data_IF_879552318485
#
_entry.id   IF_879552318485
#
_cell.length_a   1.000
_cell.length_b   1.000
_cell.length_c   1.000
_cell.angle_alpha   90.00
_cell.angle_beta   90.00
_cell.angle_gamma   90.00
#
_symmetry.space_group_name_H-M   'P 1'
#
loop_
_entity.id
_entity.type
_entity.pdbx_description
1 polymer ?
#
# COMPACT_ATOMS: atom_id res chain seq x y z
N UNK A 1 -47.68 22.91 -32.97
CA UNK A 1 -48.14 22.35 -34.02
C UNK A 1 -47.18 21.59 -34.64
N UNK A 2 -47.54 20.20 -35.28
CA UNK A 2 -47.13 19.34 -36.18
C UNK A 2 -45.64 19.00 -35.78
N UNK A 3 -44.88 18.05 -35.80
CA UNK A 3 -45.26 16.22 -36.37
C UNK A 3 -44.53 16.44 -37.67
N UNK A 4 -43.76 15.26 -37.67
CA UNK A 4 -43.03 14.26 -38.65
C UNK A 4 -41.84 14.42 -39.40
N UNK A 5 -40.57 13.04 -38.98
CA UNK A 5 -40.70 11.71 -39.13
C UNK A 5 -40.62 11.36 -40.82
N UNK A 6 -39.93 10.77 -41.28
CA UNK A 6 -39.96 10.29 -42.07
C UNK A 6 -38.16 9.39 -42.38
N UNK A 7 -38.54 8.13 -42.25
CA UNK A 7 -37.75 7.15 -42.84
C UNK A 7 -37.82 6.59 -44.43
N UNK A 8 -36.41 6.24 -44.42
CA UNK A 8 -36.65 4.77 -45.72
C UNK A 8 -34.86 4.63 -46.17
N UNK A 9 -34.16 4.15 -45.77
CA UNK A 9 -33.73 3.19 -46.74
C UNK A 9 -33.67 2.90 -47.97
N UNK A 10 -32.74 2.12 -48.58
CA UNK A 10 -32.55 1.37 -49.63
C UNK A 10 -31.31 0.61 -49.46
N UNK A 11 -31.58 -0.46 -49.85
CA UNK A 11 -30.75 -1.80 -50.22
C UNK A 11 -30.03 -2.48 -51.04
N UNK A 12 -29.02 -3.18 -51.16
CA UNK A 12 -28.32 -4.20 -52.12
C UNK A 12 -26.88 -4.40 -52.24
N UNK A 13 -26.00 -5.42 -51.45
CA UNK A 13 -26.21 -6.92 -52.24
C UNK A 13 -25.97 -7.12 -53.51
N UNK A 14 -24.44 -7.65 -53.38
CA UNK A 14 -23.92 -8.40 -54.99
C UNK A 14 -22.80 -9.12 -54.25
N UNK A 15 -22.87 -10.52 -54.21
CA UNK A 15 -21.92 -11.60 -53.72
C UNK A 15 -21.16 -12.79 -55.07
N UNK A 16 -20.84 -13.61 -54.69
CA UNK A 16 -19.95 -14.64 -54.98
C UNK A 16 -18.39 -14.25 -55.20
N UNK A 17 -17.30 -15.33 -54.83
CA UNK A 17 -17.30 -16.80 -55.14
C UNK A 17 -16.44 -16.79 -55.92
N UNK A 18 -14.92 -17.48 -55.35
CA UNK A 18 -14.91 -19.05 -55.53
C UNK A 18 -13.23 -19.45 -54.92
N UNK A 19 -13.19 -20.69 -54.79
CA UNK A 19 -11.87 -21.61 -54.58
C UNK A 19 -10.53 -21.43 -55.36
N UNK A 20 -9.30 -21.88 -55.32
CA UNK A 20 -9.31 -23.19 -54.49
C UNK A 20 -7.72 -23.16 -54.19
N UNK A 21 -7.28 -24.57 -53.47
CA UNK A 21 -6.04 -25.52 -52.89
C UNK A 21 -4.68 -25.32 -53.52
N UNK A 22 -3.66 -25.30 -52.76
CA UNK A 22 -2.59 -26.46 -52.89
C UNK A 22 -1.24 -25.68 -53.04
N UNK A 23 -0.72 -26.56 -52.32
CA UNK A 23 0.94 -26.77 -52.61
C UNK A 23 1.59 -27.02 -51.42
N UNK A 24 1.91 -27.96 -50.80
CA UNK A 24 3.12 -28.43 -49.94
C UNK A 24 4.37 -28.07 -50.20
N UNK A 25 5.76 -27.76 -49.52
CA UNK A 25 7.25 -28.44 -50.01
C UNK A 25 7.95 -28.18 -48.76
N UNK A 26 8.36 -28.99 -48.66
CA UNK A 26 9.66 -29.81 -47.21
C UNK A 26 10.79 -29.14 -47.87
N UNK A 27 11.36 -28.55 -47.20
CA UNK A 27 13.17 -29.08 -47.03
C UNK A 27 13.55 -28.18 -46.21
N UNK A 28 14.72 -28.82 -45.45
CA UNK A 28 15.63 -28.45 -44.03
C UNK A 28 17.02 -29.53 -44.78
N UNK A 29 18.14 -29.32 -43.90
CA UNK A 29 19.14 -28.10 -44.08
C UNK A 29 20.19 -28.08 -44.48
N UNK A 30 21.09 -27.65 -45.12
CA UNK A 30 22.49 -27.81 -45.39
C UNK A 30 23.65 -27.10 -44.30
N UNK A 31 24.31 -28.51 -44.26
CA UNK A 31 25.47 -28.37 -43.36
C UNK A 31 26.64 -27.96 -43.96
N UNK A 32 27.66 -27.77 -42.81
CA UNK A 32 29.33 -27.82 -43.31
C UNK A 32 29.95 -26.49 -43.55
N UNK A 33 30.24 -25.43 -42.68
CA UNK A 33 31.75 -25.68 -43.08
C UNK A 33 32.42 -25.43 -41.56
N UNK A 34 33.20 -26.64 -40.83
CA UNK A 34 34.36 -26.37 -39.91
C UNK A 34 35.44 -25.39 -40.33
N UNK A 35 35.97 -24.69 -39.26
CA UNK A 35 37.19 -24.15 -39.19
C UNK A 35 38.26 -24.12 -38.09
N UNK A 36 39.34 -25.19 -38.50
CA UNK A 36 40.17 -25.38 -37.44
C UNK A 36 41.24 -24.21 -36.66
N UNK A 37 41.21 -24.54 -35.26
CA UNK A 37 42.27 -23.99 -34.91
C UNK A 37 43.70 -24.62 -35.65
N UNK A 38 44.74 -23.44 -35.56
CA UNK A 38 46.44 -23.69 -35.74
C UNK A 38 46.66 -24.01 -33.66
N UNK A 39 47.43 -25.43 -34.15
CA UNK A 39 48.21 -25.59 -32.90
C UNK A 39 49.80 -24.67 -33.18
N UNK A 40 50.35 -24.14 -31.63
CA UNK A 40 51.77 -24.00 -31.86
C UNK A 40 52.07 -24.56 -30.32
N UNK A 41 52.51 -25.99 -30.71
CA UNK A 41 53.57 -26.14 -29.72
C UNK A 41 55.02 -24.46 -29.32
N UNK A 42 55.54 -24.70 -28.18
CA UNK A 42 56.17 -25.22 -27.08
C UNK A 42 57.02 -23.86 -26.29
N UNK A 43 57.76 -24.09 -25.15
CA UNK A 43 58.74 -23.66 -24.40
C UNK A 43 58.33 -22.20 -23.39
N UNK A 44 58.29 -22.61 -22.37
CA UNK A 44 59.68 -22.42 -21.09
C UNK A 44 58.73 -21.03 -20.27
N UNK A 45 58.41 -22.06 -19.22
CA UNK A 45 58.75 -21.81 -17.64
C UNK A 45 58.74 -20.36 -17.05
N UNK A 46 57.81 -21.11 -16.08
CA UNK A 46 58.15 -19.76 -14.73
C UNK A 46 57.39 -19.09 -14.34
N UNK A 47 56.26 -19.54 -13.28
CA UNK A 47 55.85 -19.02 -12.41
C UNK A 47 54.37 -17.99 -11.58
N UNK A 48 54.78 -18.99 -10.71
CA UNK A 48 53.05 -18.12 -9.60
C UNK A 48 51.57 -18.42 -9.88
N UNK A 49 51.35 -19.43 -9.36
CA UNK A 49 49.82 -19.50 -9.00
C UNK A 49 49.04 -18.68 -8.60
N UNK A 50 48.23 -17.68 -9.85
CA UNK A 50 47.29 -16.50 -9.28
C UNK A 50 45.92 -16.91 -9.38
N UNK A 51 45.83 -17.78 -8.91
CA UNK A 51 43.87 -18.17 -8.81
C UNK A 51 43.64 -16.83 -8.89
N UNK A 52 42.61 -16.23 -9.81
CA UNK A 52 41.40 -15.81 -10.18
C UNK A 52 40.37 -16.22 -10.27
N UNK A 53 39.75 -16.13 -8.74
CA UNK A 53 38.84 -16.89 -8.03
C UNK A 53 37.86 -15.41 -8.68
N UNK A 54 37.15 -15.52 -9.61
CA UNK A 54 35.98 -15.03 -10.32
C UNK A 54 35.13 -14.40 -8.92
N UNK A 55 35.48 -13.66 -8.25
CA UNK A 55 34.55 -13.29 -7.25
C UNK A 55 32.78 -13.37 -8.02
N UNK A 56 32.08 -14.11 -7.86
CA UNK A 56 30.73 -13.88 -8.29
C UNK A 56 30.27 -13.32 -7.27
N UNK A 57 29.65 -11.80 -6.76
CA UNK A 57 29.40 -11.09 -6.07
C UNK A 57 28.12 -11.46 -5.82
N UNK A 58 28.24 -12.19 -5.04
CA UNK A 58 27.25 -12.93 -3.88
C UNK A 58 26.86 -11.74 -3.63
N UNK A 59 25.38 -11.12 -4.50
CA UNK A 59 24.86 -9.68 -4.44
C UNK A 59 24.45 -9.96 -2.57
N UNK A 60 24.98 -9.45 -2.11
CA UNK A 60 24.09 -9.26 -0.32
C UNK A 60 22.91 -8.92 -0.52
N UNK A 61 21.81 -9.10 0.16
CA UNK A 61 20.35 -9.31 0.20
C UNK A 61 20.05 -7.25 0.43
N UNK A 62 20.03 -6.76 -0.17
CA UNK A 62 20.26 -5.16 0.34
C UNK A 62 19.50 -5.14 1.38
N UNK A 63 20.09 -5.06 2.85
CA UNK A 63 19.06 -4.15 4.20
C UNK A 63 18.00 -3.47 3.66
N UNK A 64 16.99 -4.41 4.16
CA UNK A 64 15.42 -3.54 4.16
C UNK A 64 15.41 -2.38 5.65
N UNK A 65 14.65 -1.85 5.21
CA UNK A 65 14.57 -0.71 6.23
C UNK A 65 12.70 -0.19 6.41
N UNK A 66 12.36 0.34 7.61
CA UNK A 66 11.22 0.95 8.25
C UNK A 66 11.29 2.24 7.64
N UNK A 67 10.18 3.00 6.78
CA UNK A 67 10.27 4.18 6.64
C UNK A 67 9.11 4.48 6.92
N UNK A 68 8.90 5.54 8.10
CA UNK A 68 7.68 5.88 8.54
C UNK A 68 7.40 7.55 8.19
N UNK A 69 6.70 8.00 7.87
CA UNK A 69 5.91 9.75 7.42
C UNK A 69 5.28 9.85 8.37
N UNK A 70 5.48 10.97 9.08
CA UNK A 70 5.18 11.85 10.09
C UNK A 70 4.84 13.35 9.62
N UNK A 71 3.71 13.58 10.73
CA UNK A 71 3.44 14.75 11.02
C UNK A 71 3.85 15.61 11.83
N UNK A 72 5.25 15.56 12.11
CA UNK A 72 6.06 16.09 13.15
C UNK A 72 6.44 17.05 12.91
N UNK A 73 6.66 17.90 11.75
CA UNK A 73 7.38 19.25 11.94
C UNK A 73 6.27 20.25 11.43
N UNK A 74 6.37 21.49 11.32
CA UNK A 74 5.23 22.72 11.76
C UNK A 74 5.21 22.95 9.77
N UNK A 75 5.92 22.66 9.36
CA UNK A 75 6.10 22.77 7.80
C UNK A 75 5.55 21.95 6.71
N UNK A 76 5.38 20.81 7.12
CA UNK A 76 4.88 19.62 7.12
C UNK A 76 5.46 18.18 6.98
N UNK A 77 5.68 17.00 6.33
CA UNK A 77 5.95 15.59 6.97
C UNK A 77 7.42 15.68 6.76
N UNK A 78 7.88 14.99 7.99
CA UNK A 78 9.28 13.90 7.70
C UNK A 78 9.18 12.46 7.62
N UNK A 79 9.71 11.86 6.97
CA UNK A 79 10.15 10.90 6.74
C UNK A 79 11.43 10.11 7.50
N UNK A 80 11.16 9.09 8.35
CA UNK A 80 11.83 8.59 9.52
C UNK A 80 12.78 7.26 8.78
N UNK A 81 13.72 6.85 8.63
CA UNK A 81 14.72 5.64 8.42
C UNK A 81 14.54 4.66 9.55
N UNK A 82 14.17 3.66 10.00
CA UNK A 82 14.52 2.75 11.02
C UNK A 82 15.47 1.79 11.09
N UNK A 83 16.17 1.40 11.40
CA UNK A 83 17.16 -0.20 11.32
C UNK A 83 15.74 -0.80 12.66
N UNK A 84 15.07 -1.91 11.67
CA UNK A 84 14.54 -2.63 12.52
C UNK A 84 15.13 -3.75 13.42
N UNK A 85 16.02 -4.19 12.44
CA UNK A 85 16.95 -5.30 13.41
C UNK A 85 17.45 -4.81 14.38
N UNK A 86 18.09 -3.57 14.70
CA UNK A 86 18.49 -3.56 16.11
C UNK A 86 17.51 -2.83 17.75
N UNK A 87 16.27 -3.52 16.79
CA UNK A 87 15.47 -3.81 18.30
C UNK A 87 14.93 -5.26 18.58
N UNK A 88 15.86 -5.98 17.98
CA UNK A 88 16.28 -7.16 18.78
C UNK A 88 17.62 -7.55 19.55
N UNK A 89 18.42 -6.56 19.07
CA UNK A 89 19.74 -6.75 19.65
C UNK A 89 20.26 -5.67 21.37
N UNK A 90 19.20 -4.88 21.54
CA UNK A 90 19.31 -4.27 22.41
C UNK A 90 19.19 -5.18 23.95
N UNK A 91 18.78 -6.46 23.97
CA UNK A 91 18.12 -7.25 25.18
C UNK A 91 18.59 -8.00 25.31
N UNK A 92 20.11 -8.16 24.52
CA UNK A 92 21.29 -9.54 24.99
C UNK A 92 22.21 -9.15 26.18
N UNK A 93 22.23 -7.73 27.17
CA UNK A 93 22.82 -7.77 28.71
C UNK A 93 21.75 -8.04 29.43
N UNK A 94 22.70 -9.58 29.70
CA UNK A 94 22.46 -10.07 31.30
C UNK A 94 21.05 -9.92 32.04
N UNK A 95 19.60 -10.25 31.78
CA UNK A 95 18.80 -11.10 32.59
C UNK A 95 17.85 -11.72 32.01
N UNK A 96 17.77 -13.14 32.48
CA UNK A 96 16.11 -13.56 32.25
C UNK A 96 14.85 -13.36 32.72
N UNK A 97 14.99 -11.33 33.09
CA UNK A 97 13.70 -11.17 33.45
C UNK A 97 13.87 -9.32 33.03
N UNK A 98 13.95 -9.28 31.69
CA UNK A 98 14.44 -8.46 30.97
C UNK A 98 13.05 -7.77 29.90
N UNK A 99 12.42 -8.75 29.31
CA UNK A 99 11.44 -8.91 28.59
C UNK A 99 9.82 -7.74 29.40
N UNK A 100 10.26 -7.74 30.99
CA UNK A 100 9.40 -6.39 31.02
C UNK A 100 9.98 -5.29 31.38
N UNK A 101 11.19 -5.14 32.03
CA UNK A 101 12.26 -3.87 32.15
C UNK A 101 12.58 -2.75 31.09
N UNK A 102 12.59 -3.31 29.59
CA UNK A 102 13.10 -2.55 28.55
C UNK A 102 11.65 -2.16 28.25
N UNK A 103 10.75 -2.38 28.97
CA UNK A 103 8.77 -1.62 27.95
C UNK A 103 8.48 -0.56 29.47
N UNK A 104 8.97 -0.47 30.48
CA UNK A 104 8.71 0.82 31.23
C UNK A 104 9.91 2.01 30.81
N UNK A 105 10.81 2.42 30.14
CA UNK A 105 11.66 2.94 29.62
C UNK A 105 10.71 3.88 29.09
N UNK A 106 11.46 5.03 29.76
CA UNK A 106 10.89 6.82 28.95
C UNK A 106 10.76 6.61 27.24
N UNK A 107 10.08 7.60 26.78
CA UNK A 107 10.10 7.42 24.94
C UNK A 107 11.46 7.82 24.53
N UNK A 108 11.92 7.47 23.72
CA UNK A 108 13.28 7.55 23.25
C UNK A 108 13.12 9.03 21.93
N UNK A 109 13.87 9.51 21.91
CA UNK A 109 13.82 10.35 20.68
C UNK A 109 14.01 9.65 19.45
N UNK A 110 13.24 9.93 17.97
CA UNK A 110 13.28 9.86 16.58
C UNK A 110 15.06 9.92 16.01
N UNK A 111 15.51 9.20 15.18
CA UNK A 111 17.21 9.58 14.51
C UNK A 111 16.75 10.66 14.27
N UNK A 112 17.71 11.88 14.76
CA UNK A 112 18.11 13.00 13.99
C UNK A 112 19.37 12.92 13.13
N UNK A 113 19.23 13.51 11.89
CA UNK A 113 18.07 14.19 11.51
C UNK A 113 17.05 13.59 10.50
N UNK A 114 15.82 13.75 10.12
CA UNK A 114 15.14 12.96 9.47
C UNK A 114 15.66 12.48 8.31
N UNK A 115 15.56 11.59 7.53
CA UNK A 115 15.90 11.03 6.03
C UNK A 115 15.42 12.23 5.12
N UNK A 116 13.97 12.51 5.01
CA UNK A 116 13.56 13.06 3.62
C UNK A 116 12.84 13.75 4.90
N UNK A 117 12.34 15.63 4.01
CA UNK A 117 11.18 16.57 4.56
C UNK A 117 10.46 17.01 3.70
N UNK A 118 9.31 16.82 3.35
CA UNK A 118 8.48 17.16 2.34
C UNK A 118 7.52 18.26 2.84
N UNK A 119 7.77 19.75 2.49
CA UNK A 119 6.96 20.98 2.73
C UNK A 119 6.03 21.06 1.69
N UNK A 120 4.87 21.24 2.97
CA UNK A 120 3.29 21.53 1.86
C UNK A 120 3.40 23.22 2.21
N UNK A 121 3.04 24.11 1.25
CA UNK A 121 2.70 25.25 1.02
C UNK A 121 1.19 25.43 2.30
N UNK A 122 1.47 26.44 2.92
CA UNK A 122 0.81 27.05 4.32
C UNK A 122 -0.16 27.26 3.84
N UNK A 123 -0.99 27.15 3.75
CA UNK A 123 -2.40 27.89 3.28
C UNK A 123 -3.71 27.82 4.21
N UNK A 124 -2.56 28.28 5.41
CA UNK A 124 -3.53 29.39 6.59
C UNK A 124 -4.26 27.98 7.27
N UNK A 125 -5.66 28.68 8.17
CA UNK A 125 -6.59 28.13 8.81
C UNK A 125 -7.49 27.27 8.03
N UNK A 126 -6.95 26.73 7.12
CA UNK A 126 -7.75 25.55 6.31
C UNK A 126 -6.67 24.32 5.94
N UNK A 127 -5.59 24.09 7.05
CA UNK A 127 -4.74 22.94 7.05
C UNK A 127 -5.73 21.85 7.43
N UNK A 128 -6.89 21.97 7.84
CA UNK A 128 -8.00 20.18 7.52
C UNK A 128 -8.30 19.65 6.26
N UNK A 129 -7.93 20.74 5.39
CA UNK A 129 -8.43 20.09 3.30
C UNK A 129 -6.50 19.56 2.93
N UNK A 130 -5.63 20.44 3.92
CA UNK A 130 -4.24 20.13 2.80
C UNK A 130 -3.75 18.46 3.54
N UNK A 131 -4.50 17.76 3.54
CA UNK A 131 -4.09 16.00 3.69
C UNK A 131 -2.69 15.71 2.57
N UNK A 132 -1.98 15.42 2.61
CA UNK A 132 -0.94 14.68 1.62
C UNK A 132 -1.24 12.74 1.97
N UNK A 133 -1.44 12.58 0.45
CA UNK A 133 -1.63 10.97 0.48
C UNK A 133 -0.09 10.76 0.33
N UNK A 134 0.54 9.13 0.95
CA UNK A 134 1.66 8.69 0.90
C UNK A 134 1.62 7.47 0.47
N UNK A 135 2.62 6.95 -0.64
CA UNK A 135 2.22 5.31 -1.33
C UNK A 135 3.68 5.30 -1.27
N UNK A 136 4.11 3.81 -0.86
CA UNK A 136 5.35 2.91 -1.86
C UNK A 136 5.53 2.14 -3.52
N UNK A 137 5.77 2.49 -4.03
CA UNK A 137 6.10 1.68 -5.07
C UNK A 137 7.42 1.10 -5.19
N UNK A 138 7.90 0.18 -5.05
CA UNK A 138 9.04 -0.96 -5.31
C UNK A 138 9.93 -0.10 -4.12
N UNK A 139 10.91 0.86 -4.82
CA UNK A 139 11.55 1.60 -4.05
C UNK A 139 11.18 2.67 -3.88
N UNK A 140 10.64 3.12 -4.31
CA UNK A 140 9.97 4.71 -4.60
C UNK A 140 9.01 5.21 -2.95
N UNK A 141 9.08 6.30 -2.93
CA UNK A 141 7.61 6.95 -1.94
C UNK A 141 7.34 7.80 -2.77
N UNK A 142 5.93 7.89 -2.99
CA UNK A 142 5.24 9.07 -3.73
C UNK A 142 4.27 9.25 -2.60
N UNK A 143 4.79 10.79 -2.84
CA UNK A 143 3.63 12.35 -1.69
C UNK A 143 2.59 12.65 -3.26
N UNK A 144 1.42 12.55 -3.06
CA UNK A 144 0.30 13.45 -3.19
C UNK A 144 -0.63 14.08 -2.12
N UNK A 145 -0.31 15.25 -3.02
CA UNK A 145 -1.14 16.40 -2.67
C UNK A 145 -2.21 17.25 -3.21
N UNK A 146 -3.29 17.79 -3.09
CA UNK A 146 -4.43 18.53 -3.94
C UNK A 146 -3.49 19.34 -4.48
N UNK A 147 -3.68 20.16 -5.26
CA UNK A 147 -3.49 21.03 -5.97
C UNK A 147 -2.15 21.61 -6.10
N UNK A 148 -1.41 20.37 -6.20
CA UNK A 148 0.08 20.16 -5.95
C UNK A 148 0.60 18.87 -7.26
N UNK A 149 2.15 19.07 -7.36
CA UNK A 149 2.47 18.08 -8.44
C UNK A 149 2.92 16.70 -7.46
N UNK A 150 3.09 16.01 -7.75
CA UNK A 150 3.39 14.55 -7.06
C UNK A 150 5.21 14.83 -7.15
N UNK A 151 5.36 14.10 -5.83
CA UNK A 151 6.62 14.00 -5.76
C UNK A 151 7.02 12.87 -5.28
N UNK A 152 8.16 12.19 -6.19
CA UNK A 152 8.31 10.54 -6.25
C UNK A 152 10.22 10.79 -5.82
N UNK A 153 10.40 10.08 -4.84
CA UNK A 153 11.66 9.77 -3.91
C UNK A 153 12.22 8.57 -4.42
N UNK A 154 12.96 8.45 -4.65
CA UNK A 154 13.73 7.00 -4.82
C UNK A 154 14.72 6.76 -3.94
N UNK A 155 13.88 5.29 -2.91
CA UNK A 155 15.18 5.34 -1.53
C UNK A 155 16.54 4.44 -2.40
N UNK A 156 16.48 3.86 -3.44
CA UNK A 156 17.61 3.28 -3.90
C UNK A 156 18.71 4.23 -4.39
N UNK A 157 18.25 5.14 -5.06
CA UNK A 157 19.57 6.29 -5.95
C UNK A 157 19.56 7.32 -5.38
N UNK A 158 18.51 8.18 -3.99
CA UNK A 158 18.09 8.89 -3.90
C UNK A 158 17.50 9.80 -4.66
N UNK A 159 17.35 9.78 -5.70
CA UNK A 159 16.63 10.64 -6.67
C UNK A 159 15.25 10.77 -5.88
N UNK A 160 15.07 12.63 -6.22
CA UNK A 160 13.95 13.56 -5.92
C UNK A 160 13.51 13.99 -7.20
N UNK A 161 12.56 13.45 -7.62
CA UNK A 161 11.43 13.73 -9.08
C UNK A 161 10.32 14.77 -9.20
N UNK A 162 9.89 15.62 -9.43
CA UNK A 162 8.60 15.87 -9.74
C UNK A 162 7.64 15.18 -10.84
N UNK A 163 6.38 14.49 -10.40
CA UNK A 163 5.45 14.00 -11.42
C UNK A 163 4.35 14.69 -11.64
N UNK A 164 3.21 14.51 -12.74
CA UNK A 164 2.61 15.30 -12.96
C UNK A 164 1.71 16.14 -12.08
N UNK A 165 1.30 17.51 -12.43
CA UNK A 165 -0.22 17.59 -11.17
C UNK A 165 -1.47 16.73 -11.30
N UNK A 166 -2.00 16.49 -10.27
CA UNK A 166 -3.07 15.67 -10.35
C UNK A 166 -4.23 16.05 -11.04
N UNK A 167 -4.94 14.92 -11.48
CA UNK A 167 -6.09 15.40 -12.66
C UNK A 167 -7.08 16.83 -11.38
N UNK A 168 -7.79 17.38 -12.20
CA UNK A 168 -8.49 18.64 -11.37
C UNK A 168 -9.74 18.17 -10.18
N UNK A 169 -9.83 17.00 -10.70
CA UNK A 169 -11.42 16.74 -9.72
C UNK A 169 -10.52 15.65 -8.82
N UNK A 170 -9.51 15.09 -9.22
CA UNK A 170 -8.85 14.00 -7.80
C UNK A 170 -8.36 15.41 -6.86
N UNK A 171 -9.31 14.97 -5.77
CA UNK A 171 -8.74 15.94 -4.15
C UNK A 171 -7.85 14.70 -3.68
N UNK A 172 -6.64 14.71 -3.61
CA UNK A 172 -5.31 14.21 -3.05
C UNK A 172 -5.58 14.47 -2.02
N UNK A 173 -5.44 13.80 -1.36
CA UNK A 173 -4.99 13.82 0.06
C UNK A 173 -6.15 12.76 1.22
N UNK A 174 -7.28 12.70 0.71
CA UNK A 174 -8.58 11.86 1.24
C UNK A 174 -8.70 10.76 0.54
N UNK A 175 -8.58 9.23 0.71
CA UNK A 175 -8.71 8.40 0.36
C UNK A 175 -7.64 7.60 0.60
N UNK A 176 -7.53 6.01 -0.12
CA UNK A 176 -6.63 5.08 -0.43
C UNK A 176 -5.84 5.21 -1.62
N UNK A 177 -4.67 5.03 -1.76
CA UNK A 177 -3.43 4.81 -2.86
C UNK A 177 -2.51 3.42 -2.31
N UNK A 178 -3.00 2.65 -3.72
CA UNK A 178 -2.96 1.32 -3.62
C UNK A 178 -1.54 0.47 -5.02
N UNK A 179 -0.21 0.33 -4.23
CA UNK A 179 0.45 -0.15 -5.13
C UNK A 179 0.68 -1.10 -6.36
N UNK A 180 0.16 -1.39 -7.62
CA UNK A 180 -0.26 -2.49 -8.29
C UNK A 180 0.74 -2.63 -9.82
N UNK A 181 1.20 -3.40 -9.85
CA UNK A 181 1.81 -3.99 -10.80
C UNK A 181 2.98 -2.79 -11.65
N UNK A 182 4.04 -2.19 -10.91
CA UNK A 182 4.37 -0.82 -11.47
C UNK A 182 3.63 0.18 -11.55
N UNK A 183 2.47 0.24 -10.86
CA UNK A 183 1.33 1.51 -11.14
C UNK A 183 0.63 1.91 -9.47
N UNK A 184 0.68 3.26 -9.31
CA UNK A 184 0.07 3.52 -8.26
C UNK A 184 -1.56 3.45 -8.58
N UNK A 185 -2.38 3.16 -8.33
CA UNK A 185 -3.71 3.58 -7.99
C UNK A 185 -4.52 4.37 -7.02
N UNK A 186 -4.73 5.55 -7.31
CA UNK A 186 -5.25 6.33 -6.48
C UNK A 186 -6.91 6.26 -6.43
N UNK A 187 -7.61 6.43 -5.18
CA UNK A 187 -9.05 6.65 -5.39
C UNK A 187 -9.49 7.52 -4.16
N UNK A 188 -10.16 8.84 -4.84
CA UNK A 188 -10.08 10.04 -4.03
C UNK A 188 -11.67 9.98 -3.46
N UNK A 189 -11.85 10.47 -2.08
CA UNK A 189 -13.31 11.01 -2.07
C UNK A 189 -13.51 12.11 -1.14
N UNK A 190 -14.23 13.14 -0.72
CA UNK A 190 -14.03 13.48 0.21
C UNK A 190 -14.80 13.71 1.51
N UNK A 191 -14.13 13.14 2.49
CA UNK A 191 -15.08 13.16 4.02
C UNK A 191 -15.57 14.19 4.25
N UNK A 192 -17.35 13.36 4.74
CA UNK A 192 -18.05 14.75 4.75
C UNK A 192 -19.17 14.92 3.69
N UNK A 193 -18.64 14.78 2.37
CA UNK A 193 -19.44 15.29 1.34
C UNK A 193 -20.07 14.31 0.10
N UNK A 194 -21.32 13.32 0.44
CA UNK A 194 -21.73 12.26 -0.02
C UNK A 194 -22.09 12.85 -1.31
N UNK A 195 -22.13 14.10 -2.07
CA UNK A 195 -22.43 14.55 -3.42
C UNK A 195 -21.41 14.65 -4.05
N UNK A 196 -20.02 14.58 -3.36
CA UNK A 196 -18.38 14.90 -4.16
C UNK A 196 -18.28 13.07 -4.88
N UNK A 197 -18.16 13.32 -6.25
CA UNK A 197 -18.03 12.16 -6.77
C UNK A 197 -16.55 11.61 -6.72
N UNK A 198 -16.37 9.96 -6.58
CA UNK A 198 -15.51 9.79 -5.94
C UNK A 198 -14.63 8.76 -7.56
N UNK A 199 -13.65 9.63 -7.24
CA UNK A 199 -12.38 9.78 -8.68
C UNK A 199 -11.21 8.59 -8.53
N UNK A 200 -11.13 7.73 -9.71
CA UNK A 200 -10.02 6.63 -9.40
C UNK A 200 -9.40 6.74 -11.26
N UNK A 201 -7.88 7.26 -10.52
CA UNK A 201 -6.67 7.24 -11.45
C UNK A 201 -5.58 6.61 -11.26
N UNK A 202 -4.87 5.98 -12.31
CA UNK A 202 -3.62 5.19 -12.01
C UNK A 202 -2.32 6.28 -12.26
N UNK A 203 -1.67 6.69 -11.12
CA UNK A 203 -0.17 7.03 -11.60
C UNK A 203 0.68 6.19 -11.66
N UNK A 204 1.71 6.31 -13.44
CA UNK A 204 2.60 5.28 -13.58
C UNK A 204 3.48 5.96 -14.32
N UNK A 205 4.63 5.36 -14.67
CA UNK A 205 5.87 5.70 -15.78
C UNK A 205 5.44 5.32 -17.14
N UNK A 206 4.86 6.44 -17.99
CA UNK A 206 4.61 5.81 -19.23
C UNK A 206 5.19 7.15 -20.11
N UNK A 207 4.98 6.81 -21.36
CA UNK A 207 5.17 7.51 -22.34
C UNK A 207 4.49 9.24 -22.61
N UNK A 208 5.14 9.92 -22.59
CA UNK A 208 4.61 11.45 -22.36
C UNK A 208 4.13 12.48 -23.24
N UNK A 209 5.00 12.07 -24.48
CA UNK A 209 5.59 12.46 -25.69
C UNK A 209 6.50 12.28 -26.35
N UNK A 210 7.12 13.06 -27.54
CA UNK A 210 7.96 13.26 -28.06
C UNK A 210 8.88 14.53 -27.80
N UNK A 211 10.09 14.37 -28.03
CA UNK A 211 10.84 15.62 -28.17
C UNK A 211 11.26 16.20 -29.36
N UNK A 212 11.62 17.56 -29.53
CA UNK A 212 12.10 18.18 -30.85
C UNK A 212 12.84 16.99 -31.78
N UNK A 213 13.23 16.09 -31.26
CA UNK A 213 14.16 15.16 -32.39
C UNK A 213 13.22 13.87 -32.41
N UNK A 214 12.12 13.64 -31.95
CA UNK A 214 10.97 12.71 -32.12
C UNK A 214 11.73 11.44 -31.33
N UNK A 215 12.40 11.46 -30.19
CA UNK A 215 12.62 10.30 -29.04
C UNK A 215 11.49 10.69 -28.26
N UNK A 216 11.13 9.69 -27.52
CA UNK A 216 10.81 9.08 -26.89
C UNK A 216 10.82 9.92 -25.22
N UNK A 217 9.96 10.82 -25.14
CA UNK A 217 9.87 11.42 -23.50
C UNK A 217 8.94 10.74 -22.47
N UNK A 218 9.49 9.95 -21.70
CA UNK A 218 8.96 8.93 -20.47
C UNK A 218 9.00 9.78 -19.53
N UNK A 219 7.79 9.84 -18.80
CA UNK A 219 7.72 10.24 -17.40
C UNK A 219 6.48 9.79 -16.40
N UNK A 220 6.26 10.35 -15.47
CA UNK A 220 5.11 10.11 -14.57
C UNK A 220 3.71 10.84 -15.42
N UNK A 221 2.33 9.75 -15.65
CA UNK A 221 1.80 10.47 -16.09
C UNK A 221 0.16 9.59 -15.21
N UNK A 222 -1.04 10.35 -15.01
CA UNK A 222 -2.03 10.15 -14.71
C UNK A 222 -2.75 9.61 -16.03
N UNK A 223 -3.32 8.59 -15.43
CA UNK A 223 -4.06 8.05 -16.10
C UNK A 223 -5.91 7.75 -15.61
N UNK A 224 -6.41 8.45 -16.21
CA UNK A 224 -8.22 8.61 -15.24
C UNK A 224 -8.58 6.86 -15.72
N UNK A 225 -9.26 6.48 -14.56
CA UNK A 225 -10.05 4.89 -14.68
C UNK A 225 -11.56 5.28 -14.36
N UNK A 226 -12.40 4.00 -14.85
CA UNK A 226 -13.69 3.61 -14.89
C UNK A 226 -14.55 3.81 -13.48
N UNK A 227 -15.39 4.91 -13.67
CA UNK A 227 -15.31 5.73 -11.90
C UNK A 227 -16.18 4.13 -11.41
N UNK A 228 -16.59 4.55 -10.35
CA UNK A 228 -16.86 3.37 -9.22
C UNK A 228 -18.27 3.13 -9.66
N UNK A 229 -18.70 1.81 -9.32
CA UNK A 229 -20.39 2.13 -9.21
C UNK A 229 -21.50 2.84 -8.58
N UNK A 230 -22.76 3.06 -9.25
CA UNK A 230 -23.22 4.11 -8.06
C UNK A 230 -23.44 3.48 -6.81
N UNK A 231 -23.93 2.03 -6.69
CA UNK A 231 -23.30 1.46 -5.25
C UNK A 231 -22.33 2.13 -4.55
N UNK A 232 -21.38 2.34 -5.19
CA UNK A 232 -19.82 2.76 -4.14
C UNK A 232 -20.57 4.31 -3.71
N UNK A 233 -20.83 4.46 -2.84
CA UNK A 233 -21.20 5.95 -2.13
C UNK A 233 -20.72 6.12 -1.06
N UNK A 234 -19.64 6.03 -0.42
CA UNK A 234 -19.31 6.14 0.83
C UNK A 234 -17.79 5.80 0.66
N UNK A 235 -16.92 6.07 1.38
CA UNK A 235 -15.18 6.60 1.46
C UNK A 235 -15.12 4.78 1.90
N UNK A 236 -13.94 4.34 1.74
CA UNK A 236 -13.19 3.27 1.72
C UNK A 236 -12.81 2.80 3.54
N UNK A 237 -13.35 2.18 3.72
CA UNK A 237 -12.65 1.65 5.10
C UNK A 237 -11.83 0.84 5.13
N UNK A 238 -11.72 -0.44 4.34
CA UNK A 238 -10.71 -1.20 4.52
C UNK A 238 -10.18 -1.75 2.63
N UNK A 239 -9.30 -2.10 2.96
CA UNK A 239 -9.10 -2.61 1.30
C UNK A 239 -7.63 -3.76 1.26
N UNK A 240 -7.84 -4.43 0.41
CA UNK A 240 -6.98 -5.31 0.57
C UNK A 240 -6.13 -5.85 -1.04
N UNK A 241 -5.24 -6.06 -1.50
CA UNK A 241 -4.51 -6.29 -2.81
C UNK A 241 -5.29 -7.72 -2.96
N UNK A 242 -5.50 -8.52 -3.71
CA UNK A 242 -5.81 -9.97 -3.58
C UNK A 242 -4.40 -10.54 -4.35
N UNK A 243 -3.89 -11.95 -4.07
CA UNK A 243 -2.86 -12.81 -4.55
C UNK A 243 -2.68 -12.59 -5.65
N UNK A 244 -3.51 -12.52 -6.85
CA UNK A 244 -3.30 -12.15 -8.49
C UNK A 244 -2.59 -10.92 -8.82
N UNK A 245 -2.31 -10.42 -7.74
CA UNK A 245 -1.59 -9.30 -8.21
C UNK A 245 -2.00 -8.04 -9.29
N UNK A 246 -3.28 -7.73 -9.66
CA UNK A 246 -4.08 -7.26 -10.12
C UNK A 246 -5.48 -6.54 -9.53
N UNK A 247 -6.35 -7.71 -8.35
CA UNK A 247 -7.88 -6.70 -8.10
C UNK A 247 -7.32 -6.50 -6.95
N UNK A 248 -7.92 -5.37 -6.69
CA UNK A 248 -8.10 -4.56 -5.42
C UNK A 248 -9.31 -4.98 -4.83
N UNK A 249 -9.65 -5.20 -3.54
CA UNK A 249 -10.45 -5.37 -2.75
C UNK A 249 -10.92 -4.12 -2.10
N UNK A 250 -12.03 -3.43 -1.64
CA UNK A 250 -12.58 -2.37 -0.90
C UNK A 250 -14.07 -2.52 -0.64
N UNK A 251 -13.91 -2.26 0.86
CA UNK A 251 -14.98 -2.20 1.36
C UNK A 251 -15.29 -1.08 2.42
N UNK A 252 -16.76 -0.69 1.91
CA UNK A 252 -17.28 0.53 2.11
C UNK A 252 -17.50 1.49 3.95
N UNK A 253 -17.82 2.28 4.06
CA UNK A 253 -17.39 2.75 5.11
C UNK A 253 -19.02 2.88 5.30
N UNK A 254 -19.33 2.48 6.79
CA UNK A 254 -21.08 2.85 7.31
C UNK A 254 -22.08 3.31 7.18
N UNK A 255 -22.76 4.17 6.88
CA UNK A 255 -23.16 5.18 6.82
C UNK A 255 -24.06 5.05 7.88
N UNK A 256 -25.29 6.02 8.56
CA UNK A 256 -26.67 6.26 9.03
C UNK A 256 -27.85 5.47 7.76
N UNK A 257 -28.94 4.96 8.61
CA UNK A 257 -30.06 4.45 8.45
C UNK A 257 -30.41 4.17 6.67
N UNK A 258 -30.23 3.01 6.25
CA UNK A 258 -30.44 2.92 4.67
C UNK A 258 -29.29 2.78 3.76
N UNK A 259 -28.21 2.81 4.05
CA UNK A 259 -27.66 2.54 3.07
C UNK A 259 -26.58 1.56 3.60
N UNK A 260 -26.33 0.51 2.30
CA UNK A 260 -25.94 -0.76 2.59
C UNK A 260 -24.36 -0.60 2.40
N UNK A 261 -23.86 -0.99 3.46
CA UNK A 261 -22.25 -1.67 3.69
C UNK A 261 -22.29 -2.57 2.25
N UNK A 262 -20.93 -2.65 1.47
CA UNK A 262 -20.75 -3.23 0.26
C UNK A 262 -19.12 -3.42 0.51
N UNK A 263 -19.00 -5.03 -0.09
CA UNK A 263 -17.26 -4.97 -0.91
C UNK A 263 -17.50 -4.78 -2.26
N UNK A 264 -16.64 -4.64 -3.00
CA UNK A 264 -16.50 -4.30 -4.32
C UNK A 264 -15.45 -4.79 -4.71
N UNK A 265 -14.63 -5.16 -5.64
CA UNK A 265 -13.43 -5.17 -6.18
C UNK A 265 -13.18 -4.29 -7.39
N UNK A 266 -11.87 -4.06 -7.95
CA UNK A 266 -11.92 -3.33 -8.93
C UNK A 266 -10.31 -3.99 -9.44
N UNK A 267 -10.68 -4.23 -10.62
CA UNK A 267 -9.71 -5.30 -11.59
C UNK A 267 -9.05 -4.26 -12.33
N UNK A 268 -7.37 -4.21 -12.11
CA UNK A 268 -6.81 -3.24 -13.03
C UNK A 268 -6.10 -3.55 -14.14
N UNK A 269 -6.28 -4.82 -14.74
CA UNK A 269 -5.87 -5.54 -16.01
C UNK A 269 -6.96 -4.98 -17.08
N UNK A 270 -8.19 -5.58 -16.29
CA UNK A 270 -9.75 -5.17 -17.23
C UNK A 270 -10.17 -3.77 -16.78
N UNK A 271 -9.41 -2.81 -16.14
CA UNK A 271 -10.22 -1.60 -15.65
C UNK A 271 -11.95 -1.64 -15.11
N UNK A 272 -12.12 -2.96 -14.64
CA UNK A 272 -13.20 -3.41 -14.06
C UNK A 272 -14.08 -3.54 -12.97
N UNK A 273 -14.97 -3.28 -12.21
CA UNK A 273 -15.64 -2.55 -11.35
C UNK A 273 -16.56 -4.11 -11.01
N UNK A 274 -16.38 -4.71 -9.74
CA UNK A 274 -17.32 -5.72 -9.38
C UNK A 274 -17.91 -5.60 -7.59
N UNK A 275 -19.07 -5.93 -8.26
CA UNK A 275 -19.60 -6.10 -6.30
C UNK A 275 -20.06 -7.58 -5.58
N UNK A 276 -19.17 -7.66 -4.62
CA UNK A 276 -19.54 -9.10 -4.02
C UNK A 276 -20.43 -9.36 -3.10
N UNK A 277 -20.84 -7.97 -2.84
CA UNK A 277 -21.91 -8.59 -1.45
C UNK A 277 -22.29 -7.40 -0.41
N UNK A 278 -23.29 -7.58 0.52
CA UNK A 278 -22.99 -7.06 1.50
C UNK A 278 -22.20 -7.14 2.95
N UNK A 279 -21.39 -7.31 2.81
CA UNK A 279 -20.29 -7.99 3.75
C UNK A 279 -19.08 -6.41 3.58
N UNK A 280 -18.03 -7.00 4.72
CA UNK A 280 -17.00 -6.29 4.44
C UNK A 280 -15.73 -6.81 5.01
N UNK A 281 -15.00 -6.41 4.81
CA UNK A 281 -13.19 -6.98 4.72
C UNK A 281 -13.27 -6.50 6.62
N UNK A 282 -13.00 -7.78 7.57
CA UNK A 282 -12.88 -7.44 8.96
C UNK A 282 -11.67 -6.14 9.14
N UNK A 283 -11.26 -5.70 8.39
CA UNK A 283 -9.46 -4.87 8.79
C UNK A 283 -10.29 -3.07 8.84
N UNK A 284 -9.47 -2.34 9.32
CA UNK A 284 -9.69 -0.63 9.25
C UNK A 284 -8.34 -0.35 8.59
N UNK A 285 -8.76 0.22 7.33
CA UNK A 285 -6.91 0.10 6.33
C UNK A 285 -6.98 -0.95 5.36
N UNK A 286 -5.53 -0.48 5.37
CA UNK A 286 -4.93 -1.56 4.87
C UNK A 286 -5.25 -3.46 4.89
N UNK A 287 -5.60 -4.35 4.47
CA UNK A 287 -5.52 -5.80 4.52
C UNK A 287 -4.05 -6.31 3.80
N UNK A 288 -3.30 -6.96 4.60
CA UNK A 288 -2.07 -7.26 3.78
C UNK A 288 -2.15 -8.91 3.43
N UNK A 289 -2.20 -9.67 2.05
CA UNK A 289 -2.00 -10.81 2.20
C UNK A 289 -0.24 -11.49 2.09
N UNK A 290 -0.37 -12.59 3.38
CA UNK A 290 0.49 -13.60 4.03
C UNK A 290 0.35 -14.56 3.21
N UNK A 291 1.39 -15.38 2.27
CA UNK A 291 1.68 -16.39 1.71
C UNK A 291 1.53 -17.59 2.66
N UNK A 292 2.76 -17.85 4.08
CA UNK A 292 2.53 -18.74 4.78
C UNK A 292 1.09 -18.66 5.47
N UNK A 293 0.61 -17.68 5.64
CA UNK A 293 -1.06 -17.80 6.20
C UNK A 293 -2.48 -18.27 5.51
N UNK A 294 -1.65 -17.85 4.24
CA UNK A 294 -2.90 -17.99 2.85
C UNK A 294 -3.55 -17.46 3.26
N UNK A 295 -3.89 -16.05 3.56
CA UNK A 295 -4.57 -15.01 4.34
C UNK A 295 -4.58 -13.83 3.93
N UNK A 296 -5.66 -12.93 3.94
CA UNK A 296 -5.20 -11.53 4.32
C UNK A 296 -5.36 -11.04 6.12
N UNK A 297 -4.35 -10.67 6.05
CA UNK A 297 -3.97 -10.13 7.74
C UNK A 297 -4.30 -8.18 7.39
N UNK A 298 -5.02 -7.86 8.52
CA UNK A 298 -5.31 -6.84 8.81
C UNK A 298 -5.52 -6.58 10.54
N UNK A 299 -5.50 -5.03 11.02
CA UNK A 299 -6.08 -4.17 11.80
C UNK A 299 -7.12 -4.07 12.31
N UNK A 300 -7.52 -4.95 13.18
CA UNK A 300 -9.25 -4.51 13.97
C UNK A 300 -8.98 -3.61 15.04
N UNK A 301 -9.73 -2.07 14.66
CA UNK A 301 -9.65 -0.56 14.87
C UNK A 301 -10.56 -0.22 15.62
N UNK A 302 -11.91 -1.09 15.66
CA UNK A 302 -13.13 -0.38 16.03
C UNK A 302 -13.92 -0.75 16.98
N UNK A 303 -14.47 0.04 18.06
CA UNK A 303 -15.29 -0.63 19.51
C UNK A 303 -14.31 -0.85 20.21
N UNK A 304 -14.84 -1.46 21.14
CA UNK A 304 -14.07 -2.15 22.51
C UNK A 304 -13.17 -3.11 21.81
N UNK A 305 -13.27 -3.74 20.84
CA UNK A 305 -12.91 -4.56 19.99
C UNK A 305 -10.71 -3.81 19.09
N UNK A 306 -10.90 -2.81 19.52
CA UNK A 306 -9.58 -1.93 19.13
C UNK A 306 -8.08 -2.81 19.20
N UNK A 307 -7.51 -3.18 18.26
CA UNK A 307 -5.93 -3.34 18.98
C UNK A 307 -5.16 -4.97 18.71
N UNK A 308 -6.49 -5.43 18.01
CA UNK A 308 -6.65 -6.83 17.31
C UNK A 308 -5.93 -7.26 16.61
N UNK A 309 -5.51 -8.08 16.03
CA UNK A 309 -5.07 -8.37 14.83
C UNK A 309 -5.42 -9.42 14.05
N UNK A 310 -6.13 -9.59 13.01
CA UNK A 310 -7.36 -10.31 12.44
C UNK A 310 -6.99 -10.87 10.92
N UNK A 311 -6.89 -12.14 10.31
CA UNK A 311 -7.36 -12.60 9.36
C UNK A 311 -8.70 -13.30 8.60
N UNK A 312 -8.62 -13.26 7.44
CA UNK A 312 -9.60 -14.01 6.26
C UNK A 312 -9.15 -14.72 5.35
N UNK A 313 -9.65 -15.70 4.99
CA UNK A 313 -9.58 -16.09 3.06
C UNK A 313 -9.35 -15.20 2.49
N UNK A 314 -9.11 -15.69 0.82
CA UNK A 314 -8.94 -14.52 0.29
C UNK A 314 -9.72 -14.92 -0.36
N UNK A 315 -10.88 -13.74 -0.55
CA UNK A 315 -12.37 -14.31 -1.43
C UNK A 315 -11.96 -14.33 -3.17
N UNK A 316 -13.01 -15.13 -3.37
CA UNK A 316 -12.78 -15.24 -5.22
C UNK A 316 -12.67 -14.50 -5.94
N UNK A 317 -12.58 -13.69 -6.50
CA UNK A 317 -13.12 -12.66 -7.49
C UNK A 317 -14.06 -12.93 -8.67
N UNK A 318 -14.19 -13.95 -8.48
CA UNK A 318 -15.43 -14.11 -9.86
C UNK A 318 -16.70 -14.60 -8.79
N UNK A 319 -16.71 -15.08 -7.44
CA UNK A 319 -17.85 -15.69 -6.75
C UNK A 319 -19.01 -14.16 -6.44
N UNK A 320 -20.18 -14.45 -6.93
CA UNK A 320 -20.92 -13.76 -6.44
C UNK A 320 -21.55 -14.19 -5.24
N UNK A 321 -21.04 -13.16 -4.00
CA UNK A 321 -22.16 -13.90 -2.86
C UNK A 321 -23.26 -13.30 -2.57
N UNK A 322 -24.98 -13.74 -2.18
CA UNK A 322 -25.90 -14.22 -2.52
C UNK A 322 -26.07 -13.21 -1.59
N UNK A 323 -27.32 -12.11 -1.74
CA UNK A 323 -27.68 -11.15 -0.76
C UNK A 323 -28.41 -11.94 0.75
N UNK A 324 -27.84 -11.64 1.53
CA UNK A 324 -28.21 -11.50 2.55
C UNK A 324 -29.26 -10.93 3.66
N UNK A 325 -30.81 -11.50 3.11
CA UNK A 325 -31.71 -10.50 3.88
C UNK A 325 -32.25 -10.86 5.18
N UNK A 326 -31.26 -9.88 6.00
CA UNK A 326 -30.80 -9.31 7.91
C UNK A 326 -30.84 -8.35 7.74
N UNK A 327 -31.13 -7.70 9.38
CA UNK A 327 -31.01 -6.34 9.79
C UNK A 327 -29.64 -6.16 9.27
N UNK A 328 -29.38 -5.12 9.76
CA UNK A 328 -28.41 -3.60 9.01
C UNK A 328 -26.96 -4.09 9.98
N UNK A 329 -26.66 -5.38 10.44
CA UNK A 329 -25.51 -5.69 11.32
C UNK A 329 -24.08 -6.11 10.33
N UNK A 330 -23.12 -5.28 10.85
CA UNK A 330 -21.74 -5.43 9.20
C UNK A 330 -21.95 -7.04 9.34
N UNK A 331 -21.84 -7.95 8.43
CA UNK A 331 -20.95 -9.14 8.15
C UNK A 331 -20.02 -9.53 7.96
N UNK A 332 -18.95 -10.16 7.87
CA UNK A 332 -17.53 -10.47 7.74
C UNK A 332 -17.66 -11.87 7.42
N UNK A 333 -16.75 -12.09 6.59
CA UNK A 333 -16.38 -13.35 6.34
C UNK A 333 -16.27 -14.71 7.33
N UNK A 334 -16.68 -15.71 6.69
CA UNK A 334 -17.64 -16.33 7.87
C UNK A 334 -16.19 -17.58 8.28
N UNK A 335 -14.83 -17.32 8.26
CA UNK A 335 -13.91 -17.83 8.33
C UNK A 335 -12.91 -17.05 9.14
N UNK A 336 -13.52 -15.50 9.71
CA UNK A 336 -12.76 -14.70 10.35
C UNK A 336 -11.87 -15.36 11.51
N UNK A 337 -10.76 -14.82 11.85
CA UNK A 337 -10.06 -15.14 13.20
C UNK A 337 -9.64 -14.14 13.48
N UNK A 338 -9.54 -13.62 14.91
CA UNK A 338 -9.19 -12.54 15.36
C UNK A 338 -7.62 -13.24 16.41
N UNK A 339 -6.44 -12.41 16.80
CA UNK A 339 -5.81 -12.93 17.69
C UNK A 339 -6.54 -12.78 19.18
N UNK A 340 -6.77 -13.67 20.26
CA UNK A 340 -7.17 -13.48 21.82
C UNK A 340 -6.41 -12.31 22.22
N UNK A 341 -4.91 -11.83 22.03
CA UNK A 341 -4.32 -10.82 22.79
C UNK A 341 -4.35 -9.27 21.86
N UNK A 342 -4.69 -8.39 23.04
CA UNK A 342 -4.39 -6.98 22.00
C UNK A 342 -3.45 -6.41 21.92
N UNK A 343 -2.60 -5.60 20.97
CA UNK A 343 -1.73 -5.42 20.77
C UNK A 343 -1.62 -3.71 21.03
N UNK A 344 -2.58 -2.94 21.65
CA UNK A 344 -2.27 -1.77 21.56
C UNK A 344 -2.24 -1.45 23.02
N UNK A 345 -1.49 -1.04 23.67
CA UNK A 345 -0.95 -1.14 25.24
C UNK A 345 -2.05 0.11 25.70
N UNK A 346 -2.25 -0.48 26.96
CA UNK A 346 -3.46 0.16 27.82
C UNK A 346 -2.73 0.84 28.75
N UNK A 347 -2.24 2.19 29.33
CA UNK A 347 -2.01 3.06 30.02
C UNK A 347 -3.05 4.01 30.60
N UNK A 348 -3.38 3.50 31.91
CA UNK A 348 -4.18 4.77 32.58
C UNK A 348 -4.22 5.81 32.19
N UNK A 349 -3.28 6.84 31.61
CA UNK A 349 -2.86 7.91 31.06
C UNK A 349 -2.74 8.35 30.02
N UNK A 350 -3.34 7.63 28.99
CA UNK A 350 -2.74 7.99 27.38
C UNK A 350 -4.45 6.64 27.01
N UNK A 351 -4.54 7.90 25.41
CA UNK A 351 -6.04 7.21 24.80
C UNK A 351 -4.79 7.33 23.18
N UNK A 352 -5.52 5.94 22.75
CA UNK A 352 -4.97 5.75 21.45
C UNK A 352 -5.58 6.32 20.51
N UNK A 353 -4.89 7.10 19.53
CA UNK A 353 -5.17 7.94 18.83
C UNK A 353 -5.66 7.09 17.21
N UNK A 354 -4.62 6.84 16.85
CA UNK A 354 -4.67 5.98 15.43
C UNK A 354 -3.41 5.57 15.40
N UNK A 355 -3.78 3.95 14.17
CA UNK A 355 -2.71 3.08 14.27
C UNK A 355 -2.62 2.53 12.50
N UNK A 356 -1.36 1.61 12.35
CA UNK A 356 -1.06 1.50 11.01
C UNK A 356 -0.64 -0.07 11.12
N UNK A 357 -0.74 -0.95 9.96
CA UNK A 357 0.04 -2.17 10.27
C UNK A 357 0.36 -2.24 8.62
N UNK A 358 2.21 -2.33 9.13
CA UNK A 358 2.48 -3.32 7.81
C UNK A 358 3.16 -4.52 7.88
N UNK A 359 3.02 -5.34 6.55
CA UNK A 359 3.74 -6.51 6.20
C UNK A 359 5.49 -6.15 6.23
N UNK A 360 6.06 -6.91 6.25
CA UNK A 360 7.48 -7.25 6.39
C UNK A 360 7.88 -8.50 5.60
N UNK A 361 6.89 -8.89 5.11
CA UNK A 361 6.78 -10.55 4.70
C UNK A 361 7.58 -11.36 5.65
N UNK A 362 6.52 -12.98 5.17
CA UNK A 362 7.33 -13.91 5.98
C UNK A 362 6.85 -14.11 7.24
N UNK A 363 5.40 -14.00 7.32
CA UNK A 363 4.27 -13.57 8.48
C UNK A 363 5.07 -12.64 9.43
N UNK A 364 5.88 -12.17 8.96
CA UNK A 364 6.28 -10.69 10.02
C UNK A 364 5.17 -9.22 9.89
N UNK A 365 4.93 -8.79 10.72
CA UNK A 365 4.27 -7.31 10.76
C UNK A 365 5.02 -6.48 11.61
N UNK A 366 5.27 -5.13 10.85
CA UNK A 366 5.41 -3.81 11.91
C UNK A 366 3.50 -3.16 12.42
N UNK A 367 3.38 -3.01 13.46
CA UNK A 367 2.21 -2.27 14.07
C UNK A 367 2.84 -0.50 14.60
N UNK A 368 2.29 0.31 13.77
CA UNK A 368 2.49 1.68 14.27
C UNK A 368 1.47 2.04 15.15
N UNK A 369 1.47 2.71 16.52
CA UNK A 369 0.59 2.86 17.57
C UNK A 369 1.05 4.10 17.52
N UNK A 370 0.01 5.29 17.42
CA UNK A 370 -0.04 6.67 17.84
C UNK A 370 -0.67 6.86 18.96
N UNK A 371 -0.21 7.35 19.79
CA UNK A 371 -0.70 7.35 21.13
C UNK A 371 -0.52 8.61 21.68
N UNK A 372 -1.90 9.41 22.60
CA UNK A 372 -1.88 10.95 22.92
C UNK A 372 -2.13 10.84 24.43
N UNK A 373 -2.04 12.10 25.34
CA UNK A 373 -2.46 12.02 26.49
C UNK A 373 -3.89 12.04 26.53
N UNK A 374 -4.18 11.32 27.75
CA UNK A 374 -6.02 11.79 28.22
C UNK A 374 -5.79 13.21 28.44
N UNK A 375 -6.77 14.05 28.24
CA UNK A 375 -7.14 15.30 28.79
C UNK A 375 -7.53 14.92 29.81
N UNK A 376 -6.89 15.65 31.24
CA UNK A 376 -7.90 16.09 32.18
C UNK A 376 -8.76 16.99 32.10
N UNK A 377 -9.88 16.78 32.66
CA UNK A 377 -10.75 17.76 32.35
C UNK A 377 -10.80 19.24 32.74
N UNK A 378 -9.67 20.01 33.30
CA UNK A 378 -9.13 21.32 33.30
C UNK A 378 -8.19 21.54 32.21
N UNK A 379 -7.45 20.82 31.70
CA UNK A 379 -6.03 21.03 30.35
C UNK A 379 -6.79 21.98 29.04
N UNK A 380 -6.21 22.40 29.06
CA UNK A 380 -6.50 23.16 27.60
C UNK A 380 -5.72 22.13 26.64
N UNK A 381 -6.77 22.65 25.66
CA UNK A 381 -6.61 21.97 24.08
C UNK A 381 -5.53 21.70 23.79
N UNK A 382 -4.94 20.59 23.22
CA UNK A 382 -3.27 20.25 22.46
C UNK A 382 -2.84 21.57 21.46
N UNK A 383 -2.14 22.08 21.70
CA UNK A 383 -1.80 23.27 20.63
C UNK A 383 -0.79 22.19 19.32
N UNK A 384 -1.42 22.61 18.20
CA UNK A 384 -0.28 21.73 17.23
C UNK A 384 0.75 22.03 17.64
N UNK A 385 1.57 20.48 17.95
CA UNK A 385 3.39 20.59 17.35
C UNK A 385 3.55 20.04 18.87
N UNK A 386 2.74 20.20 19.96
CA UNK A 386 3.05 19.77 21.23
C UNK A 386 3.77 18.70 20.80
N UNK A 387 4.97 17.85 21.60
CA UNK A 387 5.83 16.51 21.88
C UNK A 387 5.06 15.59 22.49
N UNK A 388 3.48 15.83 22.79
CA UNK A 388 3.20 14.95 24.03
C UNK A 388 2.83 13.85 23.07
N UNK A 389 3.01 13.09 22.09
CA UNK A 389 2.68 12.16 21.50
C UNK A 389 3.66 11.21 21.77
N UNK A 390 3.12 9.52 21.77
CA UNK A 390 4.27 8.48 21.64
C UNK A 390 3.68 7.63 20.33
N UNK A 391 4.79 8.09 19.70
CA UNK A 391 4.47 6.21 18.74
C UNK A 391 5.33 5.24 19.25
N UNK A 392 4.41 3.93 19.26
CA UNK A 392 4.84 3.13 19.61
C UNK A 392 5.32 1.97 18.08
N UNK A 393 5.77 1.36 17.89
CA UNK A 393 6.56 0.84 16.80
C UNK A 393 6.91 -0.55 17.53
N UNK A 394 6.22 -1.77 16.80
CA UNK A 394 6.33 -2.94 17.41
C UNK A 394 5.93 -4.41 15.91
N UNK A 395 7.20 -4.83 15.93
CA UNK A 395 7.32 -6.15 15.49
C UNK A 395 7.30 -7.45 15.88
N UNK A 396 6.35 -7.89 15.15
CA UNK A 396 6.12 -9.08 15.30
C UNK A 396 5.94 -10.07 14.40
N UNK A 397 5.96 -11.46 14.68
CA UNK A 397 5.60 -12.42 13.62
C UNK A 397 3.93 -13.08 14.14
N UNK A 398 3.42 -13.69 13.05
CA UNK A 398 1.72 -14.37 13.53
C UNK A 398 2.00 -15.98 13.02
N UNK A 399 1.27 -16.73 13.35
CA UNK A 399 1.30 -18.13 13.13
C UNK A 399 -0.19 -18.77 13.73
N UNK A 400 -1.05 -19.88 12.77
CA UNK A 400 -1.37 -20.73 12.97
C UNK A 400 -1.13 -21.40 14.47
N UNK A 401 -1.96 -22.03 15.53
CA UNK A 401 -1.49 -22.89 16.27
C UNK A 401 -2.34 -24.50 15.88
N UNK A 402 -2.20 -25.12 16.57
CA UNK A 402 -2.41 -26.70 16.10
C UNK A 402 -4.14 -26.43 16.32
N UNK A 403 -4.78 -25.65 16.94
CA UNK A 403 -6.29 -25.36 16.50
C UNK A 403 -6.34 -25.08 14.94
N UNK A 404 -5.76 -24.05 14.30
CA UNK A 404 -5.84 -23.00 13.80
C UNK A 404 -6.46 -21.87 13.81
N UNK A 405 -6.22 -21.52 15.33
CA UNK A 405 -6.59 -20.29 15.80
C UNK A 405 -5.20 -19.10 15.40
N UNK A 406 -5.44 -17.84 15.08
CA UNK A 406 -4.44 -16.93 14.85
C UNK A 406 -3.88 -16.57 16.40
N UNK A 407 -2.45 -16.91 16.00
CA UNK A 407 -1.25 -16.37 17.31
C UNK A 407 -0.62 -15.53 16.75
N UNK A 408 -0.02 -14.63 18.23
CA UNK A 408 0.95 -13.67 17.63
C UNK A 408 2.44 -14.57 18.23
N UNK A 409 3.69 -14.43 17.71
CA UNK A 409 4.60 -15.11 18.25
C UNK A 409 5.81 -14.85 19.31
N UNK A 410 5.88 -15.29 19.79
CA UNK A 410 6.70 -14.84 21.15
C UNK A 410 8.29 -13.86 20.97
N UNK A 411 8.77 -14.40 19.54
CA UNK A 411 9.17 -13.04 18.99
C UNK A 411 8.75 -11.96 18.95
N UNK A 412 8.77 -10.57 19.61
CA UNK A 412 8.08 -9.39 19.80
C UNK A 412 8.97 -8.37 20.39
N UNK A 413 9.24 -7.18 19.69
CA UNK A 413 10.02 -5.75 19.87
C UNK A 413 9.30 -5.01 19.93
N UNK A 414 9.13 -3.92 20.81
CA UNK A 414 8.49 -2.88 20.54
C UNK A 414 9.53 -1.28 21.13
N UNK A 415 9.84 -0.55 20.37
CA UNK A 415 10.04 0.68 20.67
C UNK A 415 9.25 1.92 20.84
N UNK A 416 9.63 2.81 22.13
CA UNK A 416 8.42 4.11 21.90
C UNK A 416 9.25 5.19 21.78
N UNK A 417 8.40 5.86 20.79
CA UNK A 417 9.42 6.95 20.95
C UNK A 417 8.30 8.81 21.06
N UNK A 418 8.87 9.58 21.55
CA UNK A 418 8.34 11.01 21.87
C UNK A 418 8.39 11.60 20.21
N UNK A 419 7.55 11.81 19.71
CA UNK A 419 6.42 13.03 18.85
C UNK A 419 6.16 14.17 19.00
N UNK A 420 6.18 14.98 18.03
CA UNK A 420 5.56 15.85 17.86
C UNK A 420 3.68 15.92 16.63
N UNK A 421 2.93 16.26 16.80
CA UNK A 421 1.96 15.69 15.89
C UNK A 421 1.21 17.38 15.49
N UNK A 422 0.72 17.56 14.21
CA UNK A 422 0.45 18.91 13.71
C UNK A 422 -0.87 18.88 13.16
N UNK A 423 -1.52 17.43 12.95
CA UNK A 423 -2.88 17.44 12.40
C UNK A 423 -3.75 15.88 12.95
N UNK A 424 -4.90 16.60 13.86
CA UNK A 424 -5.65 15.74 14.22
C UNK A 424 -6.26 14.36 13.35
N UNK A 425 -5.68 14.51 12.22
CA UNK A 425 -6.82 13.67 11.28
C UNK A 425 -5.51 12.37 10.39
N UNK A 426 -4.36 12.95 10.84
CA UNK A 426 -3.33 12.04 10.01
C UNK A 426 -2.63 10.84 10.42
N UNK A 427 -2.62 10.07 9.71
CA UNK A 427 -2.50 8.51 9.98
C UNK A 427 -1.12 8.44 9.92
N UNK A 428 0.30 7.93 10.20
CA UNK A 428 1.40 7.35 10.15
C UNK A 428 1.36 6.40 9.23
N UNK A 429 2.43 6.63 7.88
CA UNK A 429 2.54 6.01 6.64
C UNK A 429 3.74 5.19 7.11
N UNK A 430 3.45 3.94 7.07
CA UNK A 430 4.92 2.77 7.09
C UNK A 430 4.98 2.08 6.01
N UNK A 431 6.46 2.02 5.56
CA UNK A 431 6.75 1.29 4.47
C UNK A 431 7.48 0.00 4.43
N UNK A 432 7.85 -0.96 4.48
CA UNK A 432 8.88 -2.34 4.35
C UNK A 432 9.54 -1.96 3.43
N UNK A 433 10.57 -1.04 2.72
CA UNK A 433 11.32 -1.33 1.56
C UNK A 433 13.10 -1.44 1.73
#
# INVERSE_FOLDING_TARGET
MNLQRIDRDDSSSYSSGSTDSGGASVDRPARMSSNKRPRFDDDGAGGSSGDRQQSSSRCCPKKKHLYLVLDDWDKGYSVHKMDVDSFFFDDDDDHDQAVAAADDAAPRRLPEPPFLRLEIPDVGHLRIHTSMSVAALGTKIIALAHEHCSIVYDTETGVLGVGPHAPLQMECGCGISVPVGGALYALTYRNFDPEHPIDLAALSWARTGTNAMDRPIEGWAWKALPPPPPTFRNGVRSYALHPDGCTIFMSTIYTPPGKTLGTYSFNTKESAWRWHGGWALPFDGQGHYDAELDAWVGLVNYGDGGGHICCCQVVSPTIDHQQQTGAPTVSFPADFKTTEEKMFRKFPEERHFKASLTSMGTSRFCLVELVKPKKRRDERPFRPGDRRFVLRVTIFGLKYNHKGELQITRRRSTRSFSVSNYTDHFLPFTFWM
#
